data_IF_810660387091
#
_entry.id   IF_810660387091
#
_cell.length_a   1.000
_cell.length_b   1.000
_cell.length_c   1.000
_cell.angle_alpha   90.00
_cell.angle_beta   90.00
_cell.angle_gamma   90.00
#
_symmetry.space_group_name_H-M   'P 1'
#
loop_
_entity.id
_entity.type
_entity.pdbx_description
1 polymer ?
#
# COMPACT_ATOMS: atom_id res chain seq x y z
N UNK A 1 -4.58 15.55 11.17
CA UNK A 1 -4.57 16.47 10.46
C UNK A 1 -5.50 16.62 9.10
N UNK A 2 -6.02 18.02 9.19
CA UNK A 2 -7.48 18.22 8.98
C UNK A 2 -6.95 18.71 7.68
N UNK A 3 -8.16 18.92 6.73
CA UNK A 3 -7.92 19.83 5.62
C UNK A 3 -9.67 20.25 5.39
N UNK A 4 -9.85 21.85 5.73
CA UNK A 4 -10.46 22.09 5.44
C UNK A 4 -11.28 22.51 4.07
N UNK A 5 -12.84 21.90 3.84
CA UNK A 5 -13.51 22.32 2.51
C UNK A 5 -13.80 23.60 2.63
N UNK A 6 -13.52 24.35 1.07
CA UNK A 6 -14.13 25.64 0.59
C UNK A 6 -15.38 25.00 -0.09
N UNK A 7 -16.28 25.28 -0.05
CA UNK A 7 -17.36 25.19 -0.88
C UNK A 7 -18.10 23.36 -1.13
N UNK A 8 -18.55 23.24 -0.15
CA UNK A 8 -19.26 21.81 0.33
C UNK A 8 -18.76 20.34 -0.31
N UNK A 9 -17.67 20.47 -1.33
CA UNK A 9 -17.03 19.48 -2.28
C UNK A 9 -15.24 19.84 -1.83
N UNK A 10 -14.45 20.83 -2.28
CA UNK A 10 -13.67 20.80 -2.44
C UNK A 10 -12.71 21.43 -1.26
N UNK A 11 -11.63 20.67 -0.98
CA UNK A 11 -10.17 20.97 -0.09
C UNK A 11 -9.85 21.97 -0.38
N UNK A 12 -9.58 22.82 0.89
CA UNK A 12 -8.59 23.57 0.22
C UNK A 12 -7.18 23.20 0.22
N UNK A 13 -6.75 23.10 -0.86
CA UNK A 13 -5.44 22.56 -1.52
C UNK A 13 -4.44 23.50 -0.99
N UNK A 14 -4.28 24.51 -0.46
CA UNK A 14 -3.41 25.20 -0.37
C UNK A 14 -2.89 24.58 1.32
N UNK A 15 -3.95 24.44 2.08
CA UNK A 15 -3.53 23.85 3.43
C UNK A 15 -3.32 22.03 3.18
N UNK A 16 -4.42 21.46 2.31
CA UNK A 16 -3.62 20.44 2.25
C UNK A 16 -2.46 19.67 1.72
N UNK A 17 -2.22 20.49 0.53
CA UNK A 17 -0.52 20.75 0.06
C UNK A 17 0.59 20.84 1.26
N UNK A 18 0.47 22.09 2.39
CA UNK A 18 1.31 21.82 3.84
C UNK A 18 1.49 20.74 4.23
N UNK A 19 -0.29 20.96 4.56
CA UNK A 19 -0.36 19.31 5.34
C UNK A 19 0.77 18.20 4.59
N UNK A 20 0.60 18.01 3.77
CA UNK A 20 1.55 16.42 2.77
C UNK A 20 2.90 16.91 2.51
N UNK A 21 3.20 17.92 3.04
CA UNK A 21 4.91 17.98 2.51
C UNK A 21 5.15 18.43 4.48
N UNK A 22 4.56 18.72 5.32
CA UNK A 22 4.92 18.35 6.53
C UNK A 22 4.55 16.95 7.07
N UNK A 23 3.74 16.01 6.66
CA UNK A 23 3.69 14.50 6.73
C UNK A 23 4.94 14.10 6.22
N UNK A 24 5.45 14.53 5.03
CA UNK A 24 5.75 13.58 4.29
C UNK A 24 7.10 14.02 4.97
N UNK A 25 7.81 15.23 5.21
CA UNK A 25 9.29 15.27 5.96
C UNK A 25 8.97 14.30 7.93
N UNK A 26 8.00 14.43 8.26
CA UNK A 26 7.67 13.88 9.16
C UNK A 26 7.90 12.27 9.11
N UNK A 27 7.40 11.76 8.03
CA UNK A 27 7.79 10.16 7.58
C UNK A 27 9.04 10.15 6.94
N UNK A 28 9.94 10.95 6.65
CA UNK A 28 11.52 10.91 6.06
C UNK A 28 12.31 10.73 7.41
N UNK A 29 11.46 11.52 8.52
CA UNK A 29 12.86 11.28 9.50
C UNK A 29 12.44 10.43 10.70
N UNK A 30 11.50 9.58 10.44
CA UNK A 30 10.91 8.43 10.90
C UNK A 30 10.14 8.63 12.04
N UNK A 31 9.10 9.88 11.71
CA UNK A 31 8.62 10.06 13.33
C UNK A 31 6.96 9.98 13.37
N UNK A 32 6.87 8.87 12.34
CA UNK A 32 4.94 8.67 12.34
C UNK A 32 4.93 7.48 12.31
N UNK A 33 4.38 7.01 13.28
CA UNK A 33 4.25 5.29 13.67
C UNK A 33 2.97 4.73 12.35
N UNK A 34 1.51 5.45 12.51
CA UNK A 34 0.83 4.72 11.67
C UNK A 34 -0.02 6.08 10.92
N UNK A 35 -0.15 6.08 9.68
CA UNK A 35 -1.43 7.10 8.90
C UNK A 35 -2.38 6.39 8.41
N UNK A 36 -3.65 7.02 7.95
CA UNK A 36 -4.92 6.49 7.09
C UNK A 36 -5.46 8.04 6.84
N UNK A 37 -5.51 7.53 5.54
CA UNK A 37 -6.05 8.93 4.61
C UNK A 37 -7.80 9.05 5.22
N UNK A 38 -8.55 9.92 5.54
CA UNK A 38 -10.24 9.84 5.83
C UNK A 38 -10.68 9.92 4.38
N UNK A 39 -11.48 8.80 4.24
CA UNK A 39 -12.40 8.70 3.25
C UNK A 39 -14.02 8.76 3.69
N UNK A 40 -14.73 7.87 3.11
CA UNK A 40 -16.40 7.97 3.31
C UNK A 40 -16.79 7.69 4.52
N UNK A 41 -16.33 6.63 5.31
CA UNK A 41 -16.88 7.11 6.75
C UNK A 41 -15.40 7.66 7.59
N UNK A 42 -15.08 9.03 7.33
CA UNK A 42 -14.42 9.70 7.94
C UNK A 42 -13.41 9.15 9.01
N UNK A 43 -13.35 10.11 10.07
CA UNK A 43 -12.57 9.85 11.66
C UNK A 43 -12.80 8.40 12.22
N UNK A 44 -14.22 8.01 12.49
CA UNK A 44 -14.63 6.83 13.08
C UNK A 44 -14.36 5.67 12.21
N UNK A 45 -14.51 5.42 10.95
CA UNK A 45 -13.87 4.37 9.96
C UNK A 45 -12.67 4.55 9.96
N UNK A 46 -11.43 5.39 10.63
CA UNK A 46 -10.23 5.55 10.20
C UNK A 46 -9.65 5.26 11.57
N UNK A 47 -9.87 5.39 12.37
CA UNK A 47 -9.62 5.13 13.82
C UNK A 47 -9.92 3.37 14.23
N UNK A 48 -11.40 3.01 13.46
CA UNK A 48 -11.35 1.97 13.29
C UNK A 48 -10.27 0.72 13.12
N UNK A 49 -9.89 1.47 11.53
CA UNK A 49 -9.18 0.40 10.19
C UNK A 49 -7.60 0.57 11.22
N UNK A 50 -7.17 1.86 11.75
CA UNK A 50 -5.75 1.26 12.26
C UNK A 50 -5.72 0.91 13.30
N UNK A 51 -6.82 0.92 14.27
CA UNK A 51 -6.82 -0.27 15.31
C UNK A 51 -7.18 -1.62 15.57
N UNK A 52 -7.45 -1.98 14.26
CA UNK A 52 -7.84 -3.51 14.01
C UNK A 52 -6.33 -4.43 13.75
N UNK A 53 -5.60 -3.63 12.89
CA UNK A 53 -4.22 -4.60 12.31
C UNK A 53 -3.45 -5.42 13.95
N UNK A 54 -2.97 -4.67 14.80
CA UNK A 54 -2.51 -4.89 16.28
C UNK A 54 -3.41 -4.75 16.97
N UNK A 55 -4.47 -4.46 17.57
CA UNK A 55 -5.56 -4.65 18.47
C UNK A 55 -4.97 -3.86 19.85
N UNK A 56 -4.67 -2.46 19.02
CA UNK A 56 -4.48 -1.37 19.60
C UNK A 56 -5.71 -0.84 20.14
N UNK A 57 -6.24 -0.13 21.40
CA UNK A 57 -7.42 0.40 21.86
C UNK A 57 -6.80 2.16 21.38
N UNK A 58 -7.72 3.01 21.25
CA UNK A 58 -7.91 4.41 20.84
C UNK A 58 -9.16 4.77 22.36
N UNK A 59 -8.87 6.30 22.96
CA UNK A 59 -9.44 6.90 23.60
C UNK A 59 -9.53 8.36 23.58
N UNK A 60 -10.58 8.42 22.39
CA UNK A 60 -11.40 9.74 22.10
C UNK A 60 -10.70 10.81 23.17
N UNK A 61 -10.36 12.48 22.92
CA UNK A 61 -9.99 13.48 23.66
C UNK A 61 -11.22 13.60 23.91
N UNK A 62 -12.01 14.17 24.99
CA UNK A 62 -12.98 14.79 25.28
C UNK A 62 -13.33 16.34 24.90
N UNK A 63 -12.29 17.09 24.82
CA UNK A 63 -12.10 17.88 23.84
C UNK A 63 -12.63 18.08 22.75
N UNK A 64 -12.18 17.01 21.86
CA UNK A 64 -13.24 16.36 20.39
C UNK A 64 -14.39 16.29 20.63
N UNK A 65 -14.95 16.05 21.59
CA UNK A 65 -16.78 16.25 21.78
C UNK A 65 -17.26 17.40 21.32
N UNK A 66 -16.77 18.81 21.68
CA UNK A 66 -17.60 19.97 21.59
C UNK A 66 -17.07 20.27 19.74
N UNK A 67 -16.52 19.35 18.94
CA UNK A 67 -16.38 20.13 17.67
C UNK A 67 -17.37 18.88 16.52
N UNK A 68 -18.37 18.17 17.48
CA UNK A 68 -19.23 17.34 16.93
C UNK A 68 -20.56 17.80 17.75
N UNK A 69 -21.84 18.15 16.58
CA UNK A 69 -23.04 17.99 17.05
C UNK A 69 -23.88 16.82 17.74
N UNK A 70 -23.37 15.42 17.47
CA UNK A 70 -23.66 13.99 17.42
C UNK A 70 -22.24 13.56 17.05
N UNK A 71 -22.98 12.09 17.52
CA UNK A 71 -21.23 10.84 17.12
C UNK A 71 -21.62 10.72 15.95
N UNK A 72 -22.90 10.86 14.99
CA UNK A 72 -22.59 10.36 13.53
C UNK A 72 -21.54 10.75 12.37
N UNK A 73 -21.28 12.37 13.54
CA UNK A 73 -20.70 13.50 12.57
C UNK A 73 -18.83 13.06 12.50
N UNK A 74 -18.32 12.34 13.52
CA UNK A 74 -17.20 10.73 13.28
C UNK A 74 -17.37 10.33 12.16
N UNK A 75 -18.15 10.07 11.16
CA UNK A 75 -18.45 9.41 10.07
C UNK A 75 -18.55 10.50 9.08
N UNK A 76 -18.74 11.35 8.98
CA UNK A 76 -18.50 12.68 8.11
C UNK A 76 -17.37 12.46 6.94
N UNK A 77 -17.34 12.53 5.66
CA UNK A 77 -16.33 12.56 4.78
C UNK A 77 -15.19 13.80 5.26
N UNK A 78 -13.90 13.84 4.94
CA UNK A 78 -13.36 14.54 5.41
C UNK A 78 -12.21 14.35 4.42
N UNK A 79 -11.93 14.07 2.94
CA UNK A 79 -10.90 13.87 1.89
C UNK A 79 -10.13 14.87 1.48
N UNK A 80 -8.79 14.92 1.92
CA UNK A 80 -7.48 15.40 2.04
C UNK A 80 -6.97 15.44 3.59
N UNK A 81 -7.97 15.07 4.38
CA UNK A 81 -7.29 14.50 6.13
C UNK A 81 -6.62 13.69 6.44
N UNK A 82 -5.82 13.84 6.98
CA UNK A 82 -5.66 12.48 7.23
C UNK A 82 -5.44 12.32 8.93
N UNK A 83 -5.57 10.84 9.26
CA UNK A 83 -5.17 10.57 10.64
C UNK A 83 -4.09 9.94 10.72
N UNK A 84 -3.13 10.55 11.72
CA UNK A 84 -1.63 9.97 12.13
C UNK A 84 -1.80 9.55 13.63
N UNK A 85 -0.61 8.93 14.02
CA UNK A 85 -0.48 8.01 14.73
C UNK A 85 1.21 8.51 14.93
N UNK A 86 1.20 9.25 16.18
CA UNK A 86 3.36 9.90 16.49
C UNK A 86 2.94 9.27 18.15
N UNK A 87 4.47 9.51 18.32
CA UNK A 87 4.89 9.41 19.87
C UNK A 87 4.75 11.76 20.32
N UNK A 88 3.90 11.36 21.50
CA UNK A 88 3.93 12.50 22.30
C UNK A 88 5.09 13.95 22.11
N UNK A 89 5.88 12.70 22.08
CA UNK A 89 7.41 13.47 22.35
C UNK A 89 8.08 14.56 20.85
N UNK A 90 7.57 13.62 19.64
CA UNK A 90 7.81 13.91 18.34
C UNK A 90 6.86 14.97 17.88
N UNK A 91 5.38 15.18 18.81
CA UNK A 91 4.12 16.67 18.18
C UNK A 91 5.45 17.46 17.27
N UNK A 92 6.34 18.08 18.08
CA UNK A 92 6.78 19.17 17.35
C UNK A 92 7.28 19.21 15.43
N UNK A 93 7.41 18.06 15.38
CA UNK A 93 7.46 17.87 13.99
C UNK A 93 6.01 18.17 12.99
N UNK A 94 5.30 18.50 13.71
CA UNK A 94 3.66 18.54 13.00
C UNK A 94 3.88 20.35 13.09
N UNK A 95 4.60 21.06 13.29
CA UNK A 95 4.78 22.64 13.81
C UNK A 95 4.23 23.13 12.48
N UNK A 96 3.62 24.10 12.29
CA UNK A 96 2.85 24.82 11.21
C UNK A 96 1.59 23.92 10.04
N UNK A 97 1.54 22.66 10.66
CA UNK A 97 0.20 21.84 10.01
C UNK A 97 -0.76 22.31 10.97
N UNK A 98 -2.05 22.25 10.03
CA UNK A 98 -3.50 22.06 10.34
C UNK A 98 -3.87 20.78 11.45
N UNK A 99 -3.68 20.82 12.49
CA UNK A 99 -4.28 19.46 12.80
C UNK A 99 -4.89 19.22 14.33
N UNK A 100 -5.39 18.49 14.44
CA UNK A 100 -6.34 18.06 15.75
C UNK A 100 -5.88 17.08 16.70
N UNK A 101 -5.66 17.35 17.75
CA UNK A 101 -5.60 16.11 18.60
C UNK A 101 -6.95 15.14 18.72
N UNK A 102 -6.81 14.30 18.20
CA UNK A 102 -7.98 13.03 18.41
C UNK A 102 -8.40 12.35 19.96
N UNK A 103 -7.14 12.23 20.01
CA UNK A 103 -7.06 11.28 21.13
C UNK A 103 -5.57 10.72 21.76
N UNK A 104 -5.82 9.19 22.03
CA UNK A 104 -4.40 8.32 22.58
C UNK A 104 -5.26 6.94 22.43
N UNK A 105 -3.68 6.26 22.06
CA UNK A 105 -3.49 4.97 21.94
C UNK A 105 -3.61 4.48 23.60
N UNK A 106 -4.27 3.05 23.85
CA UNK A 106 -4.58 2.14 24.85
C UNK A 106 -4.25 0.74 24.81
N UNK A 107 -3.63 0.31 25.45
CA UNK A 107 -3.79 -0.97 25.67
C UNK A 107 -4.44 -2.14 25.90
N UNK A 108 -5.72 -1.70 26.30
CA UNK A 108 -7.34 -2.52 26.37
C UNK A 108 -7.72 -2.04 24.79
N UNK A 109 -7.85 -3.86 24.27
CA UNK A 109 -8.66 -3.59 22.64
C UNK A 109 -10.07 -3.09 22.87
N UNK A 110 -10.31 -1.48 23.05
CA UNK A 110 -11.89 -1.06 22.75
C UNK A 110 -11.13 0.37 22.19
N UNK A 111 -12.38 0.87 21.55
CA UNK A 111 -12.11 2.47 21.30
C UNK A 111 -13.39 2.50 21.99
N UNK A 112 -12.82 3.23 22.95
CA UNK A 112 -13.44 4.58 23.86
C UNK A 112 -13.80 6.07 23.31
N UNK A 113 -15.27 6.24 23.15
CA UNK A 113 -15.97 7.32 22.40
C UNK A 113 -16.59 7.88 23.26
N UNK A 114 -15.85 9.24 23.93
CA UNK A 114 -16.45 9.74 25.53
C UNK A 114 -17.06 9.05 26.01
N UNK A 115 -16.42 7.71 26.70
CA UNK A 115 -16.99 7.11 27.72
C UNK A 115 -17.61 6.05 27.29
N UNK A 116 -17.53 5.98 26.13
CA UNK A 116 -18.61 4.39 25.59
C UNK A 116 -17.55 3.82 25.20
N UNK A 117 -17.02 2.89 25.65
CA UNK A 117 -16.24 1.89 25.07
C UNK A 117 -17.15 0.61 23.86
N UNK A 118 -16.81 0.55 22.60
CA UNK A 118 -16.91 -0.36 21.79
C UNK A 118 -15.02 -1.10 21.61
N UNK A 119 -16.00 -2.39 21.66
CA UNK A 119 -15.26 -3.85 21.91
C UNK A 119 -14.46 -3.81 20.24
N UNK A 120 -13.39 -3.66 20.12
CA UNK A 120 -12.21 -4.05 18.79
C UNK A 120 -13.12 -5.36 18.18
N UNK A 121 -12.98 -6.58 18.53
CA UNK A 121 -13.25 -7.27 17.83
C UNK A 121 -14.69 -8.00 17.25
N UNK A 122 -15.81 -6.78 17.92
CA UNK A 122 -17.61 -6.92 17.60
C UNK A 122 -17.18 -6.19 16.78
N UNK A 123 -16.15 -5.05 16.85
CA UNK A 123 -16.24 -3.87 15.35
C UNK A 123 -15.57 -4.69 14.20
N UNK A 124 -14.72 -5.49 14.04
CA UNK A 124 -14.18 -6.36 13.27
C UNK A 124 -14.97 -7.04 12.99
N UNK A 125 -16.20 -7.89 13.44
CA UNK A 125 -16.69 -8.68 12.64
C UNK A 125 -17.64 -8.49 12.20
N UNK A 126 -18.44 -6.68 12.70
CA UNK A 126 -19.35 -6.13 11.99
C UNK A 126 -18.69 -6.04 10.71
N UNK A 127 -17.37 -5.10 10.21
CA UNK A 127 -16.54 -4.74 9.18
C UNK A 127 -16.87 -6.49 8.68
N UNK A 128 -16.66 -7.58 8.68
CA UNK A 128 -16.33 -8.15 8.28
C UNK A 128 -17.99 -9.03 7.39
N UNK A 129 -18.30 -8.97 7.90
CA UNK A 129 -19.98 -10.02 7.93
C UNK A 129 -20.74 -9.45 6.87
N UNK A 130 -20.70 -7.82 5.93
CA UNK A 130 -21.30 -7.69 4.81
C UNK A 130 -20.61 -9.00 3.41
N UNK A 131 -19.59 -8.76 3.79
CA UNK A 131 -18.70 -9.83 2.23
C UNK A 131 -18.21 -11.10 2.49
N UNK A 132 -18.74 -11.43 4.09
CA UNK A 132 -18.34 -12.78 4.68
C UNK A 132 -19.06 -13.64 3.42
N UNK A 133 -20.27 -13.80 3.39
CA UNK A 133 -21.15 -14.92 2.64
C UNK A 133 -20.66 -14.89 1.22
N UNK A 134 -19.81 -14.45 0.36
CA UNK A 134 -19.68 -14.09 -1.09
C UNK A 134 -17.86 -14.11 -0.77
N UNK A 135 -17.42 -13.55 -0.29
CA UNK A 135 -15.80 -13.57 -0.26
C UNK A 135 -15.56 -14.18 1.39
N UNK A 136 -15.41 -15.22 1.81
CA UNK A 136 -15.49 -15.79 2.69
C UNK A 136 -13.96 -15.35 3.16
N UNK A 137 -13.67 -15.09 4.79
CA UNK A 137 -12.65 -14.76 5.19
C UNK A 137 -11.34 -15.94 5.42
N UNK A 138 -12.23 -17.38 5.69
CA UNK A 138 -11.88 -18.41 6.36
C UNK A 138 -12.32 -19.37 5.48
N UNK A 139 -11.18 -20.32 4.38
CA UNK A 139 -11.50 -21.45 3.99
C UNK A 139 -12.91 -22.39 4.90
N UNK A 140 -13.47 -22.87 4.33
CA UNK A 140 -14.52 -23.87 4.14
C UNK A 140 -14.16 -24.90 5.04
N UNK A 141 -13.15 -25.81 4.23
CA UNK A 141 -12.37 -26.71 4.64
C UNK A 141 -10.96 -26.57 4.50
N UNK A 142 -9.99 -26.74 6.35
CA UNK A 142 -8.77 -26.47 6.80
C UNK A 142 -8.86 -27.88 6.15
N UNK A 143 -7.73 -28.15 4.99
CA UNK A 143 -7.13 -28.91 4.62
C UNK A 143 -6.04 -28.99 6.05
N UNK A 144 -6.08 -30.49 7.27
CA UNK A 144 -5.22 -30.52 7.82
C UNK A 144 -4.01 -31.02 7.55
N UNK A 145 -3.52 -30.64 6.23
CA UNK A 145 -2.30 -30.79 5.48
C UNK A 145 -1.37 -29.75 6.40
N UNK A 146 -0.06 -30.68 7.20
CA UNK A 146 0.99 -30.44 7.88
C UNK A 146 1.66 -29.58 7.03
N UNK A 147 1.82 -28.14 6.90
CA UNK A 147 2.34 -27.13 6.07
C UNK A 147 3.64 -27.07 6.39
N UNK A 148 4.75 -27.72 6.05
CA UNK A 148 5.78 -27.80 6.00
C UNK A 148 6.53 -26.33 5.98
N UNK A 149 7.59 -25.86 6.98
CA UNK A 149 8.47 -24.82 7.15
C UNK A 149 9.28 -24.52 6.18
N UNK A 150 9.24 -24.93 5.18
CA UNK A 150 10.52 -24.91 4.37
C UNK A 150 11.60 -23.77 4.44
N UNK A 151 12.57 -23.66 5.43
CA UNK A 151 13.62 -22.87 5.10
C UNK A 151 14.86 -23.35 4.59
N UNK A 152 14.90 -21.99 3.53
CA UNK A 152 16.65 -22.39 3.21
C UNK A 152 17.13 -21.86 3.81
N UNK A 153 18.76 -22.55 4.16
CA UNK A 153 19.93 -21.53 4.38
C UNK A 153 20.80 -21.55 3.74
N UNK A 154 21.29 -20.53 2.97
CA UNK A 154 22.61 -20.24 2.27
C UNK A 154 23.77 -20.39 3.04
N UNK A 155 24.38 -22.00 2.76
CA UNK A 155 25.82 -22.03 3.67
C UNK A 155 26.86 -21.58 3.12
N UNK A 156 26.74 -20.95 1.53
CA UNK A 156 27.78 -20.62 0.80
C UNK A 156 27.31 -19.39 0.55
N UNK A 157 28.49 -18.53 0.63
CA UNK A 157 28.77 -17.24 -0.33
C UNK A 157 28.07 -17.07 -1.55
N UNK A 158 27.12 -16.51 -1.65
CA UNK A 158 26.55 -16.45 -3.15
C UNK A 158 27.70 -16.00 -4.20
N UNK A 159 27.98 -16.81 -5.47
CA UNK A 159 28.48 -16.48 -6.29
C UNK A 159 28.83 -15.28 -7.21
N UNK A 160 29.73 -14.79 -7.23
CA UNK A 160 29.72 -13.09 -7.67
C UNK A 160 29.82 -13.42 -9.01
N UNK A 161 29.89 -12.82 -9.59
CA UNK A 161 30.00 -12.97 -11.10
C UNK A 161 32.07 -12.51 -11.64
N UNK A 162 32.33 -12.87 -12.04
CA UNK A 162 33.92 -12.66 -12.46
C UNK A 162 33.90 -11.35 -13.44
N UNK A 163 32.28 -11.48 -14.40
CA UNK A 163 32.24 -10.50 -15.43
C UNK A 163 31.95 -9.05 -14.59
N UNK A 164 32.68 -7.44 -14.68
CA UNK A 164 32.71 -6.57 -14.55
C UNK A 164 31.78 -6.16 -15.49
N UNK A 165 30.52 -5.75 -15.19
CA UNK A 165 29.63 -4.48 -16.54
C UNK A 165 29.25 -3.90 -15.93
N UNK A 166 29.57 -2.20 -16.57
CA UNK A 166 29.57 -1.30 -16.29
C UNK A 166 27.83 -0.69 -16.33
N UNK A 167 27.30 -1.30 -17.52
CA UNK A 167 26.08 -0.95 -17.53
C UNK A 167 25.24 -2.14 -18.18
N UNK A 168 24.70 -3.67 -17.24
CA UNK A 168 23.93 -4.43 -17.59
C UNK A 168 23.04 -4.33 -18.62
N UNK A 169 22.97 -4.92 -19.97
CA UNK A 169 21.65 -4.98 -20.82
C UNK A 169 20.28 -6.08 -20.38
N UNK A 170 19.54 -5.31 -19.97
CA UNK A 170 18.10 -6.22 -19.61
C UNK A 170 17.03 -6.35 -21.04
N UNK A 171 16.84 -7.98 -21.45
CA UNK A 171 16.23 -8.11 -22.43
C UNK A 171 14.84 -8.22 -21.82
N UNK A 172 13.28 -7.29 -22.33
CA UNK A 172 12.02 -8.13 -21.72
C UNK A 172 11.45 -8.09 -22.71
N UNK A 173 11.06 -9.67 -22.97
CA UNK A 173 10.26 -10.09 -23.58
C UNK A 173 8.52 -9.23 -23.60
N UNK A 174 7.68 -8.73 -24.71
CA UNK A 174 6.55 -8.22 -24.65
C UNK A 174 5.58 -9.63 -25.64
N UNK A 175 4.94 -10.65 -24.97
CA UNK A 175 4.09 -11.34 -25.33
C UNK A 175 2.73 -10.65 -25.31
N UNK A 176 1.74 -10.88 -26.02
CA UNK A 176 0.73 -10.81 -26.51
C UNK A 176 -0.17 -11.12 -24.65
N UNK A 177 -0.87 -9.78 -24.62
CA UNK A 177 -1.23 -9.32 -23.10
C UNK A 177 -0.32 -9.16 -22.40
N UNK A 178 0.76 -8.69 -22.49
CA UNK A 178 1.94 -7.95 -21.32
C UNK A 178 1.54 -6.28 -21.25
N UNK A 179 1.49 -5.98 -20.53
CA UNK A 179 1.40 -4.30 -20.16
C UNK A 179 2.67 -4.17 -18.62
N UNK A 180 3.41 -4.56 -18.69
CA UNK A 180 4.37 -4.06 -17.52
C UNK A 180 5.90 -3.73 -18.04
N UNK A 181 5.90 -4.06 -18.99
CA UNK A 181 7.60 -3.99 -20.01
C UNK A 181 7.55 -2.49 -19.57
N UNK A 182 7.52 -1.41 -20.00
CA UNK A 182 7.32 -0.05 -20.20
C UNK A 182 7.65 -0.03 -18.51
N UNK A 183 7.19 -0.16 -17.47
CA UNK A 183 7.93 0.42 -15.94
C UNK A 183 8.64 -0.62 -15.68
N UNK A 184 8.74 -2.17 -15.84
CA UNK A 184 9.91 -2.47 -15.99
C UNK A 184 11.47 -1.86 -16.29
N UNK A 185 11.23 -1.63 -17.65
CA UNK A 185 12.23 -1.27 -18.32
C UNK A 185 12.55 0.02 -17.80
N UNK A 186 12.01 1.20 -17.32
CA UNK A 186 11.84 2.02 -15.94
C UNK A 186 12.89 2.03 -14.79
N UNK A 187 12.71 0.80 -14.32
CA UNK A 187 12.98 0.53 -12.93
C UNK A 187 14.44 -0.49 -13.56
N UNK A 188 14.23 -0.31 -14.89
CA UNK A 188 15.95 -1.04 -14.56
C UNK A 188 17.06 0.17 -15.07
N UNK A 189 16.27 1.38 -15.74
CA UNK A 189 17.03 2.07 -16.16
C UNK A 189 17.47 3.27 -15.22
N UNK A 190 16.65 3.29 -13.81
CA UNK A 190 16.97 3.76 -12.90
C UNK A 190 17.56 3.36 -12.34
N UNK A 191 17.75 1.86 -12.59
CA UNK A 191 18.96 1.27 -11.66
C UNK A 191 20.13 1.58 -12.39
N UNK A 192 20.94 2.04 -13.40
CA UNK A 192 21.62 1.87 -14.25
C UNK A 192 22.16 0.87 -15.52
N UNK A 193 20.98 0.19 -16.11
CA UNK A 193 20.99 -0.74 -16.84
C UNK A 193 20.50 0.32 -18.02
N UNK A 194 20.85 -1.00 -19.13
CA UNK A 194 20.12 -0.48 -20.46
C UNK A 194 19.55 -1.32 -20.74
N UNK A 195 18.25 -1.33 -21.48
CA UNK A 195 16.85 -2.03 -21.21
C UNK A 195 16.59 -2.12 -23.10
N UNK A 196 16.11 -3.21 -23.49
CA UNK A 196 15.55 -3.55 -24.81
C UNK A 196 14.05 -4.37 -24.60
N UNK A 197 13.55 -4.04 -24.88
CA UNK A 197 11.75 -4.39 -25.28
C UNK A 197 11.60 -5.34 -26.44
N UNK A 198 11.37 -6.60 -26.86
CA UNK A 198 11.07 -7.27 -27.76
C UNK A 198 10.02 -8.07 -27.75
N UNK A 199 9.48 -6.94 -28.83
CA UNK A 199 7.89 -7.77 -29.04
C UNK A 199 7.79 -8.95 -29.71
N UNK A 200 7.11 -10.08 -29.06
CA UNK A 200 6.70 -11.15 -29.52
C UNK A 200 5.77 -10.99 -30.60
N UNK A 201 5.82 -11.19 -32.17
CA UNK A 201 4.67 -11.36 -32.68
C UNK A 201 3.93 -12.84 -33.28
N UNK A 202 2.83 -13.13 -32.95
CA UNK A 202 1.97 -13.94 -33.41
C UNK A 202 1.09 -14.42 -34.50
N UNK A 203 0.75 -13.42 -35.06
CA UNK A 203 0.25 -12.76 -36.77
C UNK A 203 -0.07 -14.10 -37.51
N UNK A 204 1.47 -14.29 -37.65
CA UNK A 204 1.79 -15.41 -38.65
C UNK A 204 2.69 -16.76 -38.34
N UNK A 205 2.82 -17.49 -39.10
CA UNK A 205 3.89 -18.17 -38.61
C UNK A 205 5.51 -17.91 -38.79
N UNK A 206 5.30 -17.67 -39.79
CA UNK A 206 6.60 -16.17 -40.19
C UNK A 206 7.28 -15.03 -38.99
N UNK A 207 6.05 -14.38 -38.55
CA UNK A 207 6.24 -13.65 -37.41
C UNK A 207 6.81 -14.70 -36.40
N UNK A 208 5.58 -15.76 -35.57
CA UNK A 208 6.33 -16.90 -34.96
C UNK A 208 7.83 -17.18 -35.16
N UNK A 209 8.68 -17.35 -35.80
CA UNK A 209 9.92 -18.01 -36.24
C UNK A 209 10.99 -16.82 -36.26
N UNK A 210 10.52 -15.69 -36.54
CA UNK A 210 11.34 -14.31 -36.91
C UNK A 210 11.32 -13.44 -35.39
N UNK A 211 9.99 -14.17 -34.53
CA UNK A 211 10.19 -13.11 -32.53
C UNK A 211 11.05 -14.45 -32.05
N UNK A 212 10.90 -15.92 -32.33
CA UNK A 212 11.86 -16.81 -31.95
C UNK A 212 13.49 -16.50 -31.89
N UNK A 213 13.97 -16.26 -33.19
CA UNK A 213 15.05 -15.77 -33.27
C UNK A 213 15.36 -14.68 -33.09
N UNK A 214 14.93 -13.81 -32.97
CA UNK A 214 14.76 -12.22 -32.33
C UNK A 214 15.12 -12.52 -30.80
N UNK A 215 14.39 -13.14 -30.17
CA UNK A 215 14.56 -13.51 -28.79
C UNK A 215 15.59 -14.29 -28.37
N UNK A 216 15.96 -15.40 -29.52
CA UNK A 216 17.25 -15.53 -28.92
C UNK A 216 18.45 -15.05 -29.05
N UNK A 217 18.57 -13.99 -30.27
CA UNK A 217 19.69 -13.43 -30.19
C UNK A 217 19.43 -11.94 -29.12
N UNK A 218 18.66 -11.72 -28.77
CA UNK A 218 18.92 -10.69 -27.42
C UNK A 218 18.69 -11.05 -26.12
N UNK A 219 18.76 -12.52 -26.29
CA UNK A 219 19.02 -13.34 -24.98
C UNK A 219 20.87 -13.54 -24.68
N UNK A 220 21.14 -13.57 -26.28
CA UNK A 220 22.32 -14.38 -25.93
C UNK A 220 23.65 -12.90 -25.42
N UNK A 221 22.18 -11.74 -25.98
CA UNK A 221 23.20 -10.11 -25.62
C UNK A 221 23.18 -9.29 -24.31
N UNK A 222 22.10 -10.23 -23.17
CA UNK A 222 22.07 -9.44 -21.95
C UNK A 222 22.40 -10.41 -21.09
N UNK A 223 22.69 -9.27 -19.91
CA UNK A 223 23.43 -9.94 -18.62
C UNK A 223 21.32 -10.89 -17.59
N UNK A 224 20.39 -9.99 -18.36
CA UNK A 224 19.45 -10.18 -17.25
C UNK A 224 17.93 -10.38 -18.26
N UNK A 225 17.55 -11.13 -18.09
CA UNK A 225 16.09 -11.46 -18.63
C UNK A 225 15.04 -11.26 -17.51
N UNK A 226 14.35 -10.36 -18.10
CA UNK A 226 12.85 -9.61 -16.74
C UNK A 226 11.59 -10.43 -17.72
N UNK A 227 11.13 -11.58 -17.37
CA UNK A 227 9.59 -11.34 -18.19
C UNK A 227 8.45 -10.40 -17.33
N UNK A 228 8.17 -9.86 -17.93
CA UNK A 228 7.12 -8.90 -16.95
C UNK A 228 6.22 -9.58 -16.90
N UNK A 229 4.89 -8.68 -16.31
CA UNK A 229 3.30 -9.35 -16.04
C UNK A 229 2.47 -8.81 -16.79
N UNK A 230 1.25 -9.08 -17.07
CA UNK A 230 0.26 -8.85 -17.62
C UNK A 230 -0.98 -9.73 -17.72
N UNK A 231 -2.06 -9.28 -18.41
CA UNK A 231 -3.21 -10.30 -18.62
C UNK A 231 -2.94 -11.22 -20.37
N UNK A 232 -2.58 -12.35 -19.43
CA UNK A 232 -2.33 -13.68 -20.37
C UNK A 232 -2.99 -15.00 -20.51
N UNK A 233 -3.31 -15.41 -20.99
CA UNK A 233 -4.41 -16.57 -21.21
C UNK A 233 -3.82 -17.41 -19.53
N UNK A 234 -3.22 -17.26 -18.52
CA UNK A 234 -2.73 -18.16 -17.29
C UNK A 234 -3.98 -17.06 -16.83
N UNK A 235 -4.42 -15.92 -16.51
CA UNK A 235 -4.76 -15.05 -15.94
C UNK A 235 -6.62 -15.09 -16.22
N UNK A 236 -6.78 -16.02 -17.19
CA UNK A 236 -8.03 -16.19 -17.33
C UNK A 236 -8.64 -17.85 -17.09
N UNK A 237 -10.06 -17.54 -16.24
CA UNK A 237 -10.70 -18.72 -15.47
C UNK A 237 -10.77 -19.96 -16.25
#
# INVERSE_FOLDING_TARGET
METPHKDYAFPDFDIMKKNFDILHQAALAGKLKATYALGYGGLGEAIAKMAFGNRIGVKLDDKLASRYENRDDLFRQSYGSILVEIDQADLGVLEGANYVLVGQTIDKPVIDVFGQEVGLDKLYAESEKTLEPIFPTKASKLVNDKIENISYKLDAKPAKSSLSIVKPRVFLPAFPGTNCEYDSARAFERAGAETHIGVFRNMTYADIEASIDMMVEEINKSQIIMIPGGFSAGDEP
#
